data_IF_575781556531
#
_entry.id   IF_575781556531
#
_cell.length_a   1.000
_cell.length_b   1.000
_cell.length_c   1.000
_cell.angle_alpha   90.00
_cell.angle_beta   90.00
_cell.angle_gamma   90.00
#
_symmetry.space_group_name_H-M   'P 1'
#
loop_
_entity.id
_entity.type
_entity.pdbx_description
1 polymer ?
#
# COMPACT_ATOMS: atom_id res chain seq x y z
N UNK A 1 -78.53 -27.97 42.09
CA UNK A 1 -77.86 -26.66 42.21
C UNK A 1 -76.94 -27.11 41.16
N UNK A 2 -76.96 -26.07 40.07
CA UNK A 2 -76.05 -25.72 39.00
C UNK A 2 -75.30 -26.64 37.95
N UNK A 3 -75.66 -26.60 36.79
CA UNK A 3 -75.13 -25.42 35.72
C UNK A 3 -73.15 -25.20 35.51
N UNK A 4 -72.76 -25.87 34.54
CA UNK A 4 -72.03 -24.51 33.62
C UNK A 4 -71.15 -25.53 32.44
N UNK A 5 -71.97 -25.46 31.27
CA UNK A 5 -70.92 -25.91 30.00
C UNK A 5 -70.23 -25.10 29.92
N UNK A 6 -68.63 -25.21 29.18
CA UNK A 6 -67.37 -24.76 28.37
C UNK A 6 -66.08 -25.48 28.61
N UNK A 7 -65.72 -25.81 27.52
CA UNK A 7 -65.16 -25.18 26.05
C UNK A 7 -63.96 -25.99 26.07
N UNK A 8 -63.96 -26.15 24.22
CA UNK A 8 -62.86 -27.13 24.21
C UNK A 8 -61.31 -25.53 23.98
N UNK A 9 -60.16 -25.97 24.08
CA UNK A 9 -59.80 -25.27 23.56
C UNK A 9 -58.81 -25.97 22.42
N UNK A 10 -58.51 -25.06 21.31
CA UNK A 10 -57.27 -25.12 20.14
C UNK A 10 -55.85 -25.46 19.92
N UNK A 11 -55.86 -27.61 19.26
CA UNK A 11 -54.78 -27.42 19.38
C UNK A 11 -54.47 -26.20 18.49
N UNK A 12 -53.07 -25.26 19.26
CA UNK A 12 -52.41 -24.98 18.42
C UNK A 12 -51.16 -25.84 18.01
N UNK A 13 -50.96 -26.27 16.86
CA UNK A 13 -49.51 -27.18 16.47
C UNK A 13 -48.33 -26.43 16.61
N UNK A 14 -47.71 -26.38 17.50
CA UNK A 14 -46.07 -25.14 17.82
C UNK A 14 -45.30 -26.58 16.40
N UNK A 15 -45.15 -26.04 15.28
CA UNK A 15 -44.42 -26.82 14.31
C UNK A 15 -42.62 -26.62 15.23
N UNK A 16 -42.53 -28.08 15.61
CA UNK A 16 -40.99 -28.45 16.17
C UNK A 16 -39.92 -27.89 15.31
N UNK A 17 -38.99 -27.51 15.46
CA UNK A 17 -37.78 -26.82 14.23
C UNK A 17 -37.80 -29.09 13.71
N UNK A 18 -38.01 -29.33 13.14
CA UNK A 18 -37.36 -30.66 12.42
C UNK A 18 -35.96 -30.98 11.89
N UNK A 19 -35.42 -31.89 12.69
CA UNK A 19 -33.72 -32.28 12.55
C UNK A 19 -33.29 -31.47 11.65
N UNK A 20 -33.44 -31.40 10.18
CA UNK A 20 -32.67 -31.12 9.49
C UNK A 20 -32.47 -29.57 9.67
N UNK A 21 -33.07 -29.02 10.66
CA UNK A 21 -32.67 -27.23 11.19
C UNK A 21 -31.35 -27.23 11.93
N UNK A 22 -31.46 -28.40 12.61
CA UNK A 22 -30.57 -28.04 13.71
C UNK A 22 -28.83 -28.84 12.78
N UNK A 23 -29.06 -29.85 11.59
CA UNK A 23 -28.13 -30.49 11.08
C UNK A 23 -27.59 -29.06 10.26
N UNK A 24 -28.40 -28.25 9.44
CA UNK A 24 -27.67 -27.22 8.87
C UNK A 24 -27.38 -26.13 9.83
N UNK A 25 -27.70 -25.94 11.08
CA UNK A 25 -26.91 -24.73 12.36
C UNK A 25 -25.51 -25.45 12.41
N UNK A 26 -25.68 -26.59 12.94
CA UNK A 26 -24.27 -27.38 12.88
C UNK A 26 -22.81 -26.99 11.67
N UNK A 27 -23.76 -27.46 10.96
CA UNK A 27 -22.52 -27.25 9.35
C UNK A 27 -22.64 -26.04 9.48
N UNK A 28 -23.50 -24.78 9.52
CA UNK A 28 -22.70 -23.71 9.18
C UNK A 28 -21.93 -22.74 10.48
N UNK A 29 -22.08 -23.05 12.01
CA UNK A 29 -20.99 -23.20 12.58
C UNK A 29 -19.51 -23.74 12.44
N UNK A 30 -19.84 -25.11 12.45
CA UNK A 30 -18.41 -25.96 11.66
C UNK A 30 -17.75 -25.46 10.52
N UNK A 31 -18.35 -24.54 9.21
CA UNK A 31 -17.91 -24.32 8.52
C UNK A 31 -17.43 -22.33 8.91
N UNK A 32 -17.93 -21.60 9.79
CA UNK A 32 -17.69 -20.87 10.34
C UNK A 32 -16.44 -20.90 10.99
N UNK A 33 -16.41 -22.00 11.90
CA UNK A 33 -15.16 -22.15 12.91
C UNK A 33 -13.75 -22.83 11.95
N UNK A 34 -14.17 -23.51 10.86
CA UNK A 34 -13.09 -23.83 10.16
C UNK A 34 -12.95 -22.36 8.76
N UNK A 35 -13.58 -21.57 8.33
CA UNK A 35 -13.09 -19.98 7.77
C UNK A 35 -12.50 -19.69 8.78
N UNK A 36 -12.75 -19.64 9.85
CA UNK A 36 -12.09 -18.86 11.15
C UNK A 36 -10.45 -19.44 11.47
N UNK A 37 -10.48 -20.57 11.08
CA UNK A 37 -9.49 -21.27 11.96
C UNK A 37 -8.33 -21.17 10.45
N UNK A 38 -8.80 -21.25 9.03
CA UNK A 38 -8.03 -21.38 8.00
C UNK A 38 -7.44 -19.79 7.86
N UNK A 39 -8.54 -18.83 8.20
CA UNK A 39 -8.52 -17.44 7.92
C UNK A 39 -7.39 -16.95 9.07
N UNK A 40 -7.30 -17.25 10.44
CA UNK A 40 -6.55 -17.02 10.91
C UNK A 40 -5.09 -17.34 10.90
N UNK A 41 -4.46 -18.75 10.10
CA UNK A 41 -3.56 -18.85 9.76
C UNK A 41 -2.95 -17.49 8.85
N UNK A 42 -3.54 -17.42 7.83
CA UNK A 42 -3.34 -16.23 7.08
C UNK A 42 -3.10 -14.87 7.65
N UNK A 43 -3.66 -14.66 8.33
CA UNK A 43 -3.83 -13.29 8.96
C UNK A 43 -2.27 -13.14 9.92
N UNK A 44 -2.22 -14.01 10.31
CA UNK A 44 -1.04 -14.34 11.62
C UNK A 44 0.30 -14.67 10.89
N UNK A 45 0.19 -15.23 9.76
CA UNK A 45 1.76 -15.66 9.08
C UNK A 45 1.91 -14.36 7.89
N UNK A 46 0.92 -13.39 7.57
CA UNK A 46 1.17 -12.27 6.89
C UNK A 46 1.90 -11.56 8.00
N UNK A 47 1.37 -11.21 9.13
CA UNK A 47 2.48 -9.98 10.30
C UNK A 47 3.14 -10.35 10.53
N UNK A 48 3.71 -11.41 11.02
CA UNK A 48 5.01 -12.29 11.25
C UNK A 48 6.25 -11.77 10.19
N UNK A 49 5.77 -11.93 8.90
CA UNK A 49 6.82 -11.16 7.54
C UNK A 49 6.78 -9.56 7.72
N UNK A 50 5.68 -8.86 8.19
CA UNK A 50 5.77 -7.71 7.74
C UNK A 50 6.58 -6.57 8.95
N UNK A 51 6.41 -7.70 9.95
CA UNK A 51 7.11 -7.15 11.55
C UNK A 51 9.02 -7.61 11.23
N UNK A 52 9.10 -8.35 10.76
CA UNK A 52 10.30 -8.96 10.45
C UNK A 52 11.13 -8.01 9.23
N UNK A 53 10.70 -7.96 8.32
CA UNK A 53 10.47 -6.86 7.03
C UNK A 53 11.05 -5.15 7.15
N UNK A 54 10.29 -5.28 8.15
CA UNK A 54 10.51 -3.35 8.92
C UNK A 54 11.40 -3.63 9.82
N UNK A 55 11.81 -5.00 10.39
CA UNK A 55 12.77 -4.73 11.08
C UNK A 55 14.46 -4.47 10.43
N UNK A 56 14.32 -5.36 9.14
CA UNK A 56 15.27 -5.13 8.20
C UNK A 56 15.90 -3.74 8.02
N UNK A 57 14.84 -3.17 7.43
CA UNK A 57 14.82 -2.02 7.02
C UNK A 57 15.81 -1.17 8.28
N UNK A 58 14.88 -1.21 9.47
CA UNK A 58 15.30 0.01 10.64
C UNK A 58 16.66 -0.31 10.96
N UNK A 59 17.38 -2.23 10.74
CA UNK A 59 18.38 -1.98 11.45
C UNK A 59 19.20 -1.78 10.26
N UNK A 60 18.81 -1.75 8.73
CA UNK A 60 19.32 -1.46 7.57
C UNK A 60 19.93 0.38 7.51
N UNK A 61 18.77 0.83 8.21
CA UNK A 61 19.00 2.28 8.45
C UNK A 61 20.17 2.88 10.05
N UNK A 62 20.69 2.00 10.58
CA UNK A 62 21.52 1.83 11.62
C UNK A 62 22.40 1.77 11.20
N UNK A 63 22.68 0.40 9.85
CA UNK A 63 23.87 0.06 9.64
C UNK A 63 24.21 1.67 8.83
N UNK A 64 23.64 1.94 8.18
CA UNK A 64 23.93 2.88 7.55
C UNK A 64 24.51 4.26 8.13
N UNK A 65 23.87 4.26 9.12
CA UNK A 65 24.23 5.85 9.85
C UNK A 65 25.53 5.41 10.74
N UNK A 66 26.05 4.20 10.59
CA UNK A 66 27.24 3.46 11.45
C UNK A 66 28.36 3.40 10.13
N UNK A 67 28.21 3.70 9.25
CA UNK A 67 29.03 3.95 8.05
C UNK A 67 29.20 2.04 7.05
N UNK A 68 28.58 1.33 8.18
CA UNK A 68 28.79 0.42 6.92
C UNK A 68 27.96 0.10 6.12
N UNK A 69 27.50 0.97 4.74
CA UNK A 69 26.41 0.89 3.78
C UNK A 69 26.52 -0.40 2.77
N UNK A 70 27.97 -1.55 2.95
CA UNK A 70 27.73 -2.77 2.80
C UNK A 70 26.91 -3.93 3.23
N UNK A 71 26.95 -4.15 4.52
CA UNK A 71 25.85 -4.69 5.04
C UNK A 71 24.54 -3.91 5.62
N UNK A 72 24.11 -2.70 5.04
CA UNK A 72 23.11 -2.12 5.27
C UNK A 72 22.23 -2.90 3.81
N UNK A 73 23.13 -2.29 3.04
CA UNK A 73 22.46 -2.80 1.38
C UNK A 73 22.07 -3.98 1.24
N UNK A 74 22.99 -5.31 1.98
CA UNK A 74 22.83 -6.59 1.66
C UNK A 74 21.34 -6.91 2.45
N UNK A 75 21.58 -6.48 3.55
CA UNK A 75 20.17 -6.16 3.87
C UNK A 75 18.97 -5.51 3.82
N UNK A 76 18.84 -4.61 2.73
CA UNK A 76 17.91 -4.20 2.09
C UNK A 76 17.34 -4.94 1.21
N UNK A 77 18.16 -5.86 0.51
CA UNK A 77 18.16 -6.52 -0.99
C UNK A 77 17.10 -7.85 0.02
N UNK A 78 18.28 -7.86 1.24
CA UNK A 78 17.20 -9.07 1.58
C UNK A 78 15.35 -8.52 2.05
N UNK A 79 15.17 -7.63 2.54
CA UNK A 79 14.30 -7.02 2.77
C UNK A 79 13.12 -6.72 1.20
N UNK A 80 13.41 -6.38 0.90
CA UNK A 80 13.06 -6.23 -1.02
C UNK A 80 13.20 -7.65 -1.57
N UNK A 81 13.40 -8.53 -1.42
CA UNK A 81 13.16 -9.98 -2.38
C UNK A 81 12.48 -10.87 -1.29
N UNK A 82 12.45 -10.96 0.06
CA UNK A 82 12.01 -12.39 0.89
C UNK A 82 10.48 -11.23 1.34
N UNK A 83 10.30 -10.50 1.95
CA UNK A 83 9.19 -9.83 2.18
C UNK A 83 7.85 -9.98 1.72
N UNK A 84 7.01 -10.63 2.18
CA UNK A 84 5.63 -10.48 1.48
C UNK A 84 4.89 -9.09 1.81
N UNK A 85 5.15 -8.17 2.38
CA UNK A 85 4.69 -6.81 2.70
C UNK A 85 5.51 -5.82 1.72
N UNK A 86 4.61 -5.66 0.72
CA UNK A 86 4.75 -4.86 -0.34
C UNK A 86 5.04 -3.30 -0.12
N UNK A 87 4.74 -2.98 1.25
CA UNK A 87 5.22 -1.67 1.72
C UNK A 87 6.51 -1.26 2.29
N UNK A 88 6.82 -2.55 2.94
CA UNK A 88 8.26 -2.94 3.34
C UNK A 88 9.58 -3.10 2.46
N UNK A 89 8.59 -3.83 0.93
CA UNK A 89 9.75 -4.00 -0.04
C UNK A 89 9.68 -2.92 -0.65
N UNK A 90 8.77 -1.83 -0.76
CA UNK A 90 8.74 -0.65 -1.76
C UNK A 90 10.26 0.17 -0.86
N UNK A 91 9.50 0.57 1.09
CA UNK A 91 10.64 1.33 1.40
C UNK A 91 12.04 0.60 1.44
N UNK A 92 11.93 -0.49 1.11
CA UNK A 92 13.71 -1.10 1.04
C UNK A 92 14.55 -0.95 -0.32
N UNK A 93 13.78 -0.81 -1.32
CA UNK A 93 14.35 -0.48 -2.61
C UNK A 93 14.54 0.99 -2.95
N UNK A 94 13.66 1.49 -2.44
CA UNK A 94 13.61 3.16 -2.25
C UNK A 94 14.77 3.24 -1.37
N UNK A 95 15.23 2.90 -0.13
CA UNK A 95 16.26 2.93 0.69
C UNK A 95 17.80 2.61 0.17
N UNK A 96 17.67 1.16 -0.88
CA UNK A 96 18.77 0.83 -1.91
C UNK A 96 18.96 2.40 -2.83
N UNK A 97 18.22 2.77 -3.30
CA UNK A 97 18.11 4.02 -4.48
C UNK A 97 18.80 5.05 -3.76
N UNK A 98 18.43 5.41 -2.53
CA UNK A 98 19.61 6.39 -1.89
C UNK A 98 20.99 6.23 -1.66
N UNK A 99 20.96 5.21 -1.08
CA UNK A 99 22.16 4.32 -0.87
C UNK A 99 23.06 4.92 -2.48
N UNK A 100 22.73 4.28 -3.50
CA UNK A 100 23.39 4.62 -4.79
C UNK A 100 23.39 5.64 -4.79
N UNK A 101 22.81 6.52 -4.81
CA UNK A 101 22.53 8.33 -5.41
C UNK A 101 23.37 8.65 -4.35
N UNK A 102 23.80 8.46 -3.00
CA UNK A 102 25.02 8.94 -2.11
C UNK A 102 26.45 8.29 -2.55
N UNK A 103 26.17 7.10 -3.31
CA UNK A 103 27.56 6.18 -4.05
C UNK A 103 27.77 7.09 -5.02
N UNK A 104 26.76 8.06 -6.13
CA UNK A 104 27.20 8.79 -7.39
C UNK A 104 26.56 7.38 -8.42
N UNK A 105 25.90 6.45 -7.52
CA UNK A 105 25.35 4.73 -8.88
C UNK A 105 23.86 5.36 -8.92
N UNK A 106 23.88 6.49 -10.05
CA UNK A 106 22.72 7.00 -10.11
C UNK A 106 21.65 5.57 -11.36
N UNK A 107 22.56 4.80 -11.95
CA UNK A 107 21.33 4.03 -12.81
C UNK A 107 21.23 2.66 -11.79
N UNK A 108 22.06 2.49 -10.87
CA UNK A 108 20.96 2.01 -9.27
C UNK A 108 20.31 2.33 -9.22
N UNK A 109 20.31 3.66 -8.87
CA UNK A 109 19.33 4.51 -8.29
C UNK A 109 18.17 4.18 -9.16
N UNK A 110 18.24 4.47 -10.26
CA UNK A 110 17.16 4.14 -10.79
C UNK A 110 16.66 2.79 -11.40
N UNK A 111 17.36 1.99 -11.00
CA UNK A 111 16.80 0.35 -11.42
C UNK A 111 16.02 -0.07 -10.16
N UNK A 112 16.11 0.60 -8.97
CA UNK A 112 15.53 0.26 -7.97
C UNK A 112 14.49 0.57 -7.60
N UNK A 113 14.08 2.25 -7.64
CA UNK A 113 13.08 3.35 -7.90
C UNK A 113 11.76 2.43 -9.27
N UNK A 114 12.61 2.08 -10.03
CA UNK A 114 11.61 1.44 -10.96
C UNK A 114 11.29 0.18 -10.61
N UNK A 115 12.24 -0.78 -10.35
CA UNK A 115 11.54 -1.96 -9.30
C UNK A 115 10.64 -1.59 -8.06
N UNK A 116 10.90 -0.70 -7.58
CA UNK A 116 9.73 -0.26 -6.53
C UNK A 116 8.24 -0.04 -7.01
N UNK A 117 8.32 0.74 -8.28
CA UNK A 117 7.05 1.28 -8.95
C UNK A 117 6.61 -0.10 -9.57
N UNK A 118 7.32 -0.86 -10.03
CA UNK A 118 6.80 -2.08 -11.24
C UNK A 118 6.33 -3.04 -10.81
N UNK A 119 7.27 -3.99 -9.55
CA UNK A 119 6.98 -4.66 -8.96
C UNK A 119 6.08 -5.01 -7.73
N UNK A 120 5.47 -3.75 -7.37
CA UNK A 120 4.53 -3.59 -5.67
C UNK A 120 3.63 -2.43 -6.36
N UNK A 121 2.43 -3.05 -7.57
CA UNK A 121 1.51 -1.74 -7.64
C UNK A 121 0.45 -1.48 -7.09
N UNK A 122 0.26 -2.17 -6.18
CA UNK A 122 -0.62 -2.57 -5.16
C UNK A 122 -0.22 -1.84 -3.51
N UNK A 123 1.34 -1.78 -3.56
CA UNK A 123 1.92 -1.14 -2.41
C UNK A 123 1.32 0.08 -2.14
N UNK A 124 0.88 0.62 -0.94
CA UNK A 124 -0.07 2.30 -0.63
C UNK A 124 1.49 3.18 -0.67
N UNK A 125 2.60 2.84 -0.67
CA UNK A 125 4.12 3.18 -1.00
C UNK A 125 4.35 3.54 -2.24
N UNK A 126 3.50 3.02 -2.95
CA UNK A 126 3.97 3.09 -5.15
C UNK A 126 4.19 3.95 -5.51
N UNK A 127 3.15 4.82 -5.03
CA UNK A 127 2.81 6.50 -5.76
C UNK A 127 3.94 7.09 -5.25
N UNK A 128 4.82 7.21 -4.24
CA UNK A 128 5.68 7.61 -3.35
C UNK A 128 7.20 7.18 -4.38
N UNK A 129 7.91 6.15 -4.45
CA UNK A 129 8.48 5.34 -5.51
C UNK A 129 8.20 5.85 -6.67
N UNK A 130 7.23 5.93 -7.26
CA UNK A 130 6.78 6.92 -8.74
C UNK A 130 7.71 8.17 -8.82
N UNK A 131 7.23 9.11 -7.94
CA UNK A 131 7.75 10.59 -7.62
C UNK A 131 9.04 10.34 -7.69
N UNK A 132 9.42 9.55 -6.62
CA UNK A 132 10.70 9.63 -7.08
C UNK A 132 11.63 9.17 -7.75
N UNK A 133 11.22 8.05 -8.65
CA UNK A 133 12.19 7.34 -10.21
C UNK A 133 11.75 8.67 -10.72
N UNK A 134 10.68 9.44 -11.46
CA UNK A 134 10.08 10.54 -12.30
C UNK A 134 10.99 11.64 -11.35
N UNK A 135 11.07 11.70 -10.34
CA UNK A 135 12.52 13.19 -10.04
C UNK A 135 13.78 12.81 -10.22
N UNK A 136 14.30 11.38 -10.20
CA UNK A 136 15.44 11.31 -10.58
C UNK A 136 16.16 11.22 -12.11
N UNK A 137 15.02 10.80 -13.01
CA UNK A 137 14.57 10.96 -14.34
C UNK A 137 14.68 12.22 -14.44
N UNK A 138 14.24 13.66 -13.79
CA UNK A 138 14.24 14.63 -14.12
C UNK A 138 15.93 14.92 -13.74
N UNK A 139 16.32 14.98 -12.87
CA UNK A 139 17.87 15.04 -12.35
C UNK A 139 18.60 14.59 -13.35
N UNK A 140 18.42 13.75 -14.41
CA UNK A 140 19.09 12.89 -15.39
C UNK A 140 18.95 13.22 -16.58
N UNK A 141 18.21 14.48 -16.66
CA UNK A 141 17.65 15.43 -18.02
C UNK A 141 16.68 14.07 -19.40
N UNK A 142 16.52 12.74 -17.98
CA UNK A 142 14.88 11.99 -19.00
C UNK A 142 13.33 12.87 -18.70
N UNK A 143 13.77 14.03 -19.18
CA UNK A 143 12.24 14.77 -18.51
C UNK A 143 11.02 14.12 -19.20
N UNK A 144 11.24 13.66 -20.53
CA UNK A 144 10.11 12.77 -21.17
C UNK A 144 9.47 11.92 -20.14
N UNK A 145 10.18 10.63 -19.90
CA UNK A 145 10.17 9.86 -19.19
C UNK A 145 9.48 10.10 -17.99
N UNK A 146 10.42 11.23 -17.19
CA UNK A 146 9.94 11.82 -15.80
C UNK A 146 8.43 12.39 -15.90
N UNK A 147 7.74 12.92 -17.25
CA UNK A 147 6.51 13.81 -17.55
C UNK A 147 5.71 12.40 -17.31
N UNK A 148 5.65 11.05 -18.55
CA UNK A 148 5.68 9.72 -18.57
C UNK A 148 5.20 9.44 -16.76
N UNK A 149 5.50 9.57 -16.25
CA UNK A 149 5.55 8.67 -14.94
C UNK A 149 4.91 9.71 -13.92
N UNK A 150 4.91 11.08 -13.69
CA UNK A 150 3.98 12.12 -13.36
C UNK A 150 2.90 11.71 -13.69
N UNK A 151 2.61 11.61 -15.20
CA UNK A 151 1.23 11.75 -15.32
C UNK A 151 0.36 10.37 -14.94
N UNK A 152 1.65 8.87 -14.89
CA UNK A 152 1.21 7.52 -14.49
C UNK A 152 0.38 8.12 -12.69
N UNK A 153 1.44 9.36 -11.96
CA UNK A 153 0.57 9.05 -10.58
C UNK A 153 -0.15 10.28 -10.52
N UNK A 154 -0.37 11.00 -11.39
CA UNK A 154 -1.99 12.03 -11.04
C UNK A 154 -2.82 11.28 -11.76
N UNK A 155 -3.09 10.63 -12.51
CA UNK A 155 -4.06 9.21 -13.04
C UNK A 155 -4.82 8.66 -12.01
N UNK A 156 -3.44 7.80 -11.42
CA UNK A 156 -3.49 6.62 -10.63
C UNK A 156 -3.50 6.79 -9.16
N UNK A 157 -3.30 7.78 -8.56
CA UNK A 157 -2.55 7.45 -7.13
C UNK A 157 -3.76 8.32 -6.58
N UNK A 158 -4.12 8.22 -5.20
CA UNK A 158 -4.83 8.64 -4.39
C UNK A 158 -4.49 10.52 -4.57
N UNK A 159 -5.80 11.25 -4.47
CA UNK A 159 -5.46 12.87 -4.64
C UNK A 159 -4.15 13.28 -3.77
N UNK A 160 -4.36 13.19 -2.19
CA UNK A 160 -3.38 13.36 -1.23
C UNK A 160 -2.05 12.89 -1.86
N UNK A 161 -1.76 12.57 -2.17
CA UNK A 161 -0.26 11.82 -3.26
C UNK A 161 0.24 12.05 -4.02
N UNK A 162 -0.86 13.41 -5.21
CA UNK A 162 -0.26 13.44 -6.65
C UNK A 162 0.44 14.88 -6.57
N UNK A 163 0.56 15.25 -5.32
CA UNK A 163 1.32 16.66 -5.31
C UNK A 163 2.17 17.05 -5.79
N UNK A 164 3.32 16.00 -5.73
CA UNK A 164 4.72 16.11 -6.10
C UNK A 164 4.75 15.80 -7.49
N UNK A 165 3.93 14.86 -8.09
CA UNK A 165 3.99 14.95 -9.72
C UNK A 165 3.14 15.75 -10.15
N UNK A 166 2.21 16.26 -10.10
CA UNK A 166 1.80 17.55 -10.39
C UNK A 166 2.56 19.10 -10.27
N UNK A 167 3.49 18.68 -9.45
CA UNK A 167 4.75 19.81 -9.21
C UNK A 167 6.21 19.55 -10.17
N UNK A 168 6.03 18.21 -10.55
CA UNK A 168 7.07 17.85 -11.77
C UNK A 168 6.49 18.34 -12.99
N UNK A 169 5.04 17.83 -13.62
CA UNK A 169 4.66 18.66 -14.36
C UNK A 169 4.58 19.70 -14.83
N UNK A 170 3.99 20.31 -13.59
CA UNK A 170 4.11 22.17 -13.71
C UNK A 170 5.85 22.74 -13.99
N UNK A 171 6.65 21.91 -13.54
CA UNK A 171 8.11 22.17 -13.57
C UNK A 171 8.73 21.95 -14.86
N UNK A 172 8.23 20.58 -15.73
CA UNK A 172 7.90 20.74 -17.53
C UNK A 172 7.78 21.38 -17.83
N UNK A 173 6.49 21.77 -17.70
CA UNK A 173 5.39 23.05 -18.42
C UNK A 173 5.96 24.18 -18.33
N UNK A 174 6.82 24.51 -17.30
CA UNK A 174 7.90 26.07 -17.19
C UNK A 174 9.07 25.67 -18.30
N UNK A 175 9.51 24.85 -18.72
CA UNK A 175 10.59 24.32 -19.24
C UNK A 175 10.20 24.52 -20.79
N UNK A 176 9.37 24.52 -20.71
CA UNK A 176 8.48 24.45 -22.72
C UNK A 176 7.71 25.48 -23.09
N UNK A 177 8.12 26.88 -21.84
CA UNK A 177 7.27 27.83 -21.94
C UNK A 177 6.10 27.85 -21.92
N UNK A 178 5.29 26.80 -21.35
CA UNK A 178 3.60 27.05 -21.41
C UNK A 178 3.18 27.44 -19.82
N UNK A 179 3.22 28.78 -19.60
CA UNK A 179 2.85 29.02 -18.16
C UNK A 179 1.59 29.20 -17.69
N UNK A 180 0.60 28.99 -18.92
CA UNK A 180 -0.64 28.78 -18.11
C UNK A 180 -0.90 27.04 -17.89
N UNK A 181 -0.45 25.97 -18.20
CA UNK A 181 -0.52 24.68 -18.15
C UNK A 181 0.45 24.54 -16.59
N UNK A 182 1.97 25.10 -16.86
CA UNK A 182 1.94 25.14 -15.24
C UNK A 182 1.59 26.04 -13.93
N UNK A 183 1.22 26.95 -14.19
CA UNK A 183 -0.14 27.70 -13.12
C UNK A 183 -1.32 26.75 -12.54
N UNK A 184 -1.58 25.71 -13.98
CA UNK A 184 -3.09 25.62 -13.67
C UNK A 184 -2.19 23.85 -12.77
N UNK A 185 -1.33 23.05 -13.05
CA UNK A 185 -0.71 21.75 -12.26
C UNK A 185 -0.25 22.36 -10.84
N UNK A 186 0.39 23.74 -10.75
CA UNK A 186 0.89 24.20 -9.56
C UNK A 186 -0.17 24.30 -8.28
N UNK A 187 -1.10 25.15 -9.13
CA UNK A 187 -2.91 25.23 -8.34
C UNK A 187 -3.57 23.78 -7.90
N UNK A 188 -3.26 23.22 -8.81
CA UNK A 188 -4.25 21.59 -8.14
C UNK A 188 -3.34 20.57 -7.45
N UNK A 189 -2.12 20.95 -7.62
CA UNK A 189 -1.16 20.28 -6.71
C UNK A 189 -1.37 21.14 -4.91
N UNK A 190 -1.44 22.46 -5.02
CA UNK A 190 -1.62 23.17 -3.54
C UNK A 190 -3.20 22.67 -2.98
N UNK A 191 -4.25 22.79 -4.01
CA UNK A 191 -5.46 22.09 -3.90
C UNK A 191 -5.77 20.73 -3.19
N UNK A 192 -4.32 19.92 -3.56
CA UNK A 192 -4.72 18.51 -3.69
C UNK A 192 -3.77 18.14 -2.40
N UNK A 193 -2.69 18.64 -2.21
CA UNK A 193 -1.64 18.87 -0.93
C UNK A 193 -2.53 18.99 0.74
N UNK A 194 -2.52 18.09 1.16
CA UNK A 194 -2.66 18.00 2.50
C UNK A 194 -3.15 19.13 3.71
N UNK A 195 -3.55 20.47 3.84
CA UNK A 195 -3.70 21.56 4.01
C UNK A 195 -3.26 21.35 5.65
N UNK A 196 -3.54 20.11 6.41
CA UNK A 196 -3.06 19.87 7.59
C UNK A 196 -1.78 19.15 8.32
N UNK A 197 -0.90 19.57 7.80
CA UNK A 197 0.54 18.87 8.25
C UNK A 197 1.28 19.57 9.49
N UNK A 198 0.90 19.17 10.16
CA UNK A 198 1.55 19.85 11.81
C UNK A 198 3.53 20.32 11.36
N UNK A 199 3.53 21.61 11.38
CA UNK A 199 4.96 22.43 11.66
C UNK A 199 5.69 21.68 12.14
#
# INVERSE_FOLDING_TARGET
>A
MANRSRETPLFTSKKEPGLGRFIVAILVVVGLAYLGIRGYGWFKQGGEGAAQAGGWVEEARALRSEGKTAEATALLEKAANQTKDGAAAVNALMLLAETAQESGDTEAALAFLKRAKDDFPDSPEQPRAAVAYGRLLELTGRQGKAAEVYEQVRSEAPPRLRAPALTGLGRKAEQEGDLLAARDFYRQALEEAAWDSPA
#
